data_IF_314651622141
#
_entry.id   IF_314651622141
#
_cell.length_a   1.000
_cell.length_b   1.000
_cell.length_c   1.000
_cell.angle_alpha   90.00
_cell.angle_beta   90.00
_cell.angle_gamma   90.00
#
_symmetry.space_group_name_H-M   'P 1'
#
loop_
_entity.id
_entity.type
_entity.pdbx_description
1 polymer ?
#
# COMPACT_ATOMS: atom_id res chain seq x y z
N UNK A 1 4.91 -9.50 0.32
CA UNK A 1 4.44 -7.85 0.22
C UNK A 1 3.39 -6.96 -0.90
N UNK A 2 2.38 -7.02 -1.29
CA UNK A 2 1.67 -6.77 -2.51
C UNK A 2 2.34 -5.50 -2.45
N UNK A 3 2.50 -5.11 -3.72
CA UNK A 3 2.45 -3.48 -4.03
C UNK A 3 1.06 -2.63 -4.75
N UNK A 4 0.41 -2.18 -3.73
CA UNK A 4 -1.04 -1.54 -4.05
C UNK A 4 -0.40 -0.15 -4.00
N UNK A 5 -0.72 0.85 -4.58
CA UNK A 5 -0.13 2.72 -4.42
C UNK A 5 -1.47 2.91 -5.18
N UNK A 6 -2.01 4.16 -4.40
CA UNK A 6 -3.08 5.10 -4.88
C UNK A 6 -2.04 6.89 -5.63
N UNK A 7 -3.10 6.63 -6.96
CA UNK A 7 -2.00 8.09 -7.95
C UNK A 7 -3.68 8.68 -7.66
N UNK A 8 -3.40 9.79 -6.88
CA UNK A 8 -4.02 11.47 -6.95
C UNK A 8 -3.29 12.05 -8.02
N UNK A 9 -4.87 11.94 -8.78
CA UNK A 9 -4.63 12.89 -10.08
C UNK A 9 -3.78 14.14 -10.28
N UNK A 10 -2.83 14.45 -10.95
CA UNK A 10 -2.16 15.48 -11.29
C UNK A 10 -2.59 16.67 -12.47
N UNK A 11 -2.18 17.28 -12.89
CA UNK A 11 -2.27 18.14 -13.79
C UNK A 11 -1.64 17.60 -14.89
N UNK A 12 -0.71 16.72 -15.33
CA UNK A 12 -0.16 16.43 -16.56
C UNK A 12 -0.66 15.03 -16.64
N UNK A 13 -0.33 14.31 -17.93
CA UNK A 13 -1.04 13.15 -18.14
C UNK A 13 0.43 11.90 -17.84
N UNK A 14 -0.15 10.97 -17.76
CA UNK A 14 1.23 10.21 -16.63
C UNK A 14 0.42 8.94 -17.97
N UNK A 15 1.26 8.43 -17.92
CA UNK A 15 1.46 7.16 -18.81
C UNK A 15 2.07 5.75 -17.97
N UNK A 16 1.14 4.72 -17.45
CA UNK A 16 1.70 3.61 -16.57
C UNK A 16 2.78 2.68 -17.50
N UNK A 17 3.95 2.25 -16.74
CA UNK A 17 4.48 1.17 -16.81
C UNK A 17 3.78 0.34 -16.88
N UNK A 18 4.16 -1.03 -18.72
CA UNK A 18 3.42 -2.34 -18.97
C UNK A 18 3.07 -2.86 -18.02
N UNK A 19 3.91 -3.40 -16.66
CA UNK A 19 3.92 -3.91 -15.43
C UNK A 19 3.08 -3.38 -14.50
N UNK A 20 2.55 -2.27 -14.47
CA UNK A 20 1.68 -2.20 -13.72
C UNK A 20 -0.02 -2.36 -13.88
N UNK A 21 -0.56 -2.52 -13.02
CA UNK A 21 -2.39 -2.84 -13.37
C UNK A 21 -2.79 -1.81 -12.62
N UNK A 22 -3.93 -1.27 -14.13
CA UNK A 22 -4.73 0.50 -13.24
C UNK A 22 -5.93 -0.63 -13.21
N UNK A 23 -6.03 0.04 -11.80
CA UNK A 23 -7.79 -0.09 -11.60
C UNK A 23 -8.35 1.57 -11.63
N UNK A 24 -9.47 2.01 -11.95
CA UNK A 24 -10.13 2.53 -11.66
C UNK A 24 -11.26 2.78 -11.16
N UNK A 25 -11.23 3.20 -10.02
CA UNK A 25 -12.39 2.77 -9.28
C UNK A 25 -14.08 3.62 -9.41
N UNK A 26 -15.20 2.86 -9.62
CA UNK A 26 -16.35 3.45 -10.03
C UNK A 26 -16.81 4.76 -9.10
N UNK A 27 -17.72 5.35 -9.75
CA UNK A 27 -18.66 5.93 -8.85
C UNK A 27 -19.18 5.12 -7.63
N UNK A 28 -18.58 5.55 -5.97
CA UNK A 28 -19.61 4.50 -4.97
C UNK A 28 -17.93 3.92 -4.32
N UNK A 29 -16.69 3.65 -4.87
CA UNK A 29 -15.57 3.19 -3.75
C UNK A 29 -14.58 4.31 -4.24
N UNK A 30 -14.06 4.09 -2.72
CA UNK A 30 -13.04 5.63 -2.62
C UNK A 30 -11.76 4.62 -3.13
N UNK A 31 -10.46 5.03 -3.59
CA UNK A 31 -9.19 4.59 -4.33
C UNK A 31 -8.37 3.82 -3.10
N UNK A 32 -8.31 5.27 -1.94
CA UNK A 32 -7.63 4.96 -0.51
C UNK A 32 -8.28 3.73 0.53
N UNK A 33 -9.44 3.84 0.53
CA UNK A 33 -10.45 2.37 1.03
C UNK A 33 -9.93 1.18 0.16
N UNK A 34 -10.08 1.16 -0.86
CA UNK A 34 -9.56 0.07 -2.30
C UNK A 34 -8.40 -0.56 -2.07
N UNK A 35 -7.17 0.70 -1.08
CA UNK A 35 -6.07 -0.08 -1.57
C UNK A 35 -5.94 -0.73 -0.04
N UNK A 36 -6.51 -0.76 1.34
CA UNK A 36 -6.73 -0.86 2.79
C UNK A 36 -7.05 -2.74 1.90
N UNK A 37 -7.80 -2.69 1.36
CA UNK A 37 -8.52 -3.76 1.60
C UNK A 37 -7.30 -5.04 0.29
N UNK A 38 -6.98 -4.23 -0.63
CA UNK A 38 -6.40 -5.13 -1.26
C UNK A 38 -5.05 -5.89 -0.65
N UNK A 39 -4.48 -4.25 0.48
CA UNK A 39 -3.01 -5.06 1.46
C UNK A 39 -4.02 -5.84 2.67
N UNK A 40 -5.20 -6.04 2.92
CA UNK A 40 -5.49 -6.47 4.04
C UNK A 40 -5.05 -8.16 3.84
N UNK A 41 -5.37 -8.80 4.84
CA UNK A 41 -5.20 -10.29 4.71
C UNK A 41 -5.90 -10.80 4.25
N UNK A 42 -7.21 -11.15 3.98
CA UNK A 42 -7.80 -11.01 3.24
C UNK A 42 -7.81 -10.49 1.35
N UNK A 43 -8.24 -9.63 1.45
CA UNK A 43 -7.18 -9.25 -0.31
C UNK A 43 -6.27 -9.47 -1.07
N UNK A 44 -5.09 -9.82 0.41
CA UNK A 44 -3.74 -10.24 0.07
C UNK A 44 -3.94 -11.98 -0.14
N UNK A 45 -5.06 -12.26 0.42
CA UNK A 45 -5.18 -14.32 -0.10
C UNK A 45 -5.85 -14.24 -1.40
N UNK A 46 -6.97 -13.36 -1.71
CA UNK A 46 -7.72 -13.35 -3.08
C UNK A 46 -6.93 -13.01 -4.47
N UNK A 47 -5.85 -12.01 -3.87
CA UNK A 47 -4.63 -11.46 -4.98
C UNK A 47 -3.77 -12.96 -5.60
N UNK A 48 -3.28 -13.59 -4.17
CA UNK A 48 -2.56 -14.62 -4.92
C UNK A 48 -3.52 -16.05 -5.47
N UNK A 49 -5.06 -16.01 -4.69
CA UNK A 49 -5.87 -17.19 -5.28
C UNK A 49 -5.63 -17.00 -6.96
N UNK A 50 -5.76 -16.09 -7.56
CA UNK A 50 -5.44 -15.78 -8.91
C UNK A 50 -4.21 -15.62 -9.58
N UNK A 51 -3.25 -16.04 -8.55
CA UNK A 51 -1.73 -15.84 -9.22
C UNK A 51 -1.51 -17.18 -9.97
N UNK A 52 -1.00 -17.19 -11.38
CA UNK A 52 -0.56 -18.65 -11.90
C UNK A 52 0.66 -18.53 -12.40
N UNK A 53 1.30 -19.73 -12.43
CA UNK A 53 2.97 -20.26 -12.04
C UNK A 53 3.45 -19.55 -10.88
N UNK A 54 4.46 -20.07 -10.68
CA UNK A 54 5.76 -20.27 -9.31
C UNK A 54 6.48 -19.42 -9.56
N UNK A 55 6.75 -18.56 -10.45
CA UNK A 55 8.22 -17.79 -10.33
C UNK A 55 8.11 -16.61 -10.33
N UNK A 56 7.05 -16.27 -11.24
CA UNK A 56 6.70 -14.81 -11.82
C UNK A 56 4.53 -14.52 -11.68
N UNK A 57 5.11 -13.28 -10.61
CA UNK A 57 3.67 -12.96 -10.22
C UNK A 57 2.99 -12.50 -11.58
N UNK A 58 2.44 -13.09 -12.46
CA UNK A 58 1.43 -11.88 -13.18
C UNK A 58 -0.09 -12.57 -13.33
N UNK A 59 -0.46 -11.16 -12.82
CA UNK A 59 -1.83 -11.52 -12.60
C UNK A 59 -2.53 -10.58 -13.73
N UNK A 60 -3.45 -11.16 -14.36
CA UNK A 60 -3.82 -10.79 -15.64
C UNK A 60 -5.55 -9.94 -15.09
N UNK A 61 -5.77 -9.02 -15.94
CA UNK A 61 -6.33 -7.84 -15.85
C UNK A 61 -7.91 -8.45 -15.62
N UNK A 62 -8.26 -9.22 -15.97
CA UNK A 62 -9.32 -10.20 -16.10
C UNK A 62 -9.83 -10.66 -14.47
N UNK A 63 -8.62 -11.30 -14.04
CA UNK A 63 -8.76 -11.93 -12.82
C UNK A 63 -9.03 -11.08 -11.60
N UNK A 64 -8.87 -9.85 -11.89
CA UNK A 64 -8.59 -9.13 -10.58
C UNK A 64 -10.12 -8.53 -10.76
N UNK A 65 -10.72 -8.14 -11.84
CA UNK A 65 -12.27 -7.82 -11.82
C UNK A 65 -12.98 -8.69 -11.11
N UNK A 66 -12.48 -10.10 -11.32
CA UNK A 66 -13.35 -10.99 -10.11
C UNK A 66 -13.58 -11.33 -8.63
N UNK A 67 -12.53 -9.98 -8.60
CA UNK A 67 -12.63 -10.19 -6.68
C UNK A 67 -13.27 -9.44 -5.98
N UNK A 68 -14.43 -9.86 -5.09
CA UNK A 68 -15.39 -9.25 -4.69
C UNK A 68 -14.87 -8.57 -3.91
N UNK A 69 -15.32 -7.12 -3.81
CA UNK A 69 -14.78 -6.36 -2.57
C UNK A 69 -16.05 -5.56 -1.55
N UNK A 70 -16.13 -5.64 -0.42
CA UNK A 70 -16.69 -5.46 0.36
C UNK A 70 -17.37 -3.60 0.22
N UNK A 71 -18.59 -3.57 -0.30
CA UNK A 71 -19.34 -2.48 -0.58
C UNK A 71 -19.89 -1.32 0.30
N UNK A 72 -19.28 -0.79 1.46
CA UNK A 72 -19.35 0.12 2.60
C UNK A 72 -19.93 1.22 1.84
N UNK A 73 -21.33 1.81 2.78
CA UNK A 73 -21.53 3.60 2.49
C UNK A 73 -20.01 4.40 2.17
N UNK A 74 -19.87 5.71 1.66
CA UNK A 74 -18.82 6.44 1.40
C UNK A 74 -18.72 7.06 2.59
N UNK A 75 -19.42 7.22 3.23
CA UNK A 75 -19.08 7.73 4.89
C UNK A 75 -18.17 7.07 5.73
N UNK A 76 -18.58 5.48 6.02
CA UNK A 76 -17.87 4.67 6.68
C UNK A 76 -15.96 4.02 5.66
N UNK A 77 -16.01 4.05 4.59
CA UNK A 77 -14.86 4.27 3.71
C UNK A 77 -13.87 5.41 3.91
N UNK A 78 -14.84 6.26 4.18
CA UNK A 78 -13.79 7.74 4.17
C UNK A 78 -13.39 7.59 5.69
N UNK A 79 -13.80 6.84 6.73
CA UNK A 79 -13.51 7.00 8.06
C UNK A 79 -12.30 6.24 8.22
N UNK A 80 -12.55 4.65 7.54
CA UNK A 80 -11.30 3.92 7.58
C UNK A 80 -10.35 3.92 7.02
N UNK A 81 -10.16 4.94 5.96
CA UNK A 81 -9.62 5.90 5.37
C UNK A 81 -8.63 6.42 5.83
N UNK A 82 -8.94 7.37 6.79
CA UNK A 82 -8.59 8.71 7.27
C UNK A 82 -8.02 7.92 8.72
N UNK A 83 -8.56 7.39 9.48
CA UNK A 83 -8.16 6.44 10.65
C UNK A 83 -6.82 5.47 9.98
N UNK A 84 -6.74 4.70 9.18
CA UNK A 84 -5.63 4.00 8.38
C UNK A 84 -4.46 5.00 8.08
N UNK A 85 -5.12 6.28 7.67
CA UNK A 85 -3.41 6.91 7.32
C UNK A 85 -3.19 7.78 8.38
N UNK A 86 -3.76 8.36 9.49
CA UNK A 86 -2.94 8.75 11.03
C UNK A 86 -2.25 8.10 11.13
N UNK A 87 -2.84 6.87 11.18
CA UNK A 87 -2.57 5.66 11.92
C UNK A 87 -0.96 5.23 11.28
N UNK A 88 -0.92 5.35 9.84
CA UNK A 88 0.05 5.05 8.98
C UNK A 88 1.25 6.09 9.27
N UNK A 89 1.10 7.35 9.17
CA UNK A 89 1.71 8.60 9.83
C UNK A 89 2.39 8.12 10.89
N UNK A 90 2.13 7.99 11.67
CA UNK A 90 2.47 7.94 13.16
C UNK A 90 3.21 6.83 13.12
N UNK A 91 3.41 5.71 12.71
CA UNK A 91 4.23 4.45 12.58
C UNK A 91 5.22 4.97 11.63
N UNK A 92 5.13 5.69 10.62
CA UNK A 92 6.41 6.61 9.99
C UNK A 92 7.17 7.48 10.71
N UNK A 93 6.38 8.37 11.56
CA UNK A 93 7.46 9.28 12.25
C UNK A 93 8.42 8.62 13.31
N UNK A 94 7.14 7.31 14.30
CA UNK A 94 7.81 6.54 15.28
C UNK A 94 9.36 5.74 14.35
N UNK A 95 9.07 5.39 13.36
CA UNK A 95 10.28 4.50 12.90
C UNK A 95 11.72 5.30 12.46
N UNK A 96 10.98 6.55 11.72
CA UNK A 96 12.11 7.49 11.87
C UNK A 96 13.00 7.64 12.55
N UNK A 97 11.74 8.36 14.01
CA UNK A 97 12.83 8.80 15.23
C UNK A 97 13.66 7.83 16.02
N UNK A 98 13.37 6.36 15.50
CA UNK A 98 14.00 5.24 16.06
C UNK A 98 15.20 5.23 15.09
N UNK A 99 15.22 4.64 13.89
CA UNK A 99 16.25 4.98 13.15
C UNK A 99 17.28 5.86 13.52
N UNK A 100 16.98 7.32 13.37
CA UNK A 100 17.92 8.35 13.66
C UNK A 100 18.61 8.19 14.72
N UNK A 101 17.72 7.54 16.02
CA UNK A 101 18.56 7.66 17.58
C UNK A 101 19.47 6.23 17.60
N UNK A 102 18.79 5.45 16.95
CA UNK A 102 19.69 4.14 16.46
C UNK A 102 21.04 4.62 16.16
N UNK A 103 21.22 5.64 14.48
CA UNK A 103 22.44 6.01 14.05
C UNK A 103 23.54 6.83 14.49
N UNK A 104 22.66 7.61 15.66
CA UNK A 104 23.55 8.16 16.40
C UNK A 104 24.07 7.76 17.68
N UNK A 105 23.40 6.72 18.49
CA UNK A 105 24.05 5.88 19.34
C UNK A 105 25.30 5.29 18.70
N UNK A 106 25.00 4.39 17.69
CA UNK A 106 25.65 3.73 16.70
C UNK A 106 27.41 4.05 16.32
N UNK A 107 26.77 5.95 15.95
CA UNK A 107 28.11 6.70 15.96
C UNK A 107 29.41 6.85 16.60
N UNK A 108 28.40 7.08 17.62
CA UNK A 108 28.54 7.57 19.44
C UNK A 108 30.03 6.32 19.73
N UNK A 109 29.06 4.88 19.73
CA UNK A 109 30.22 3.77 20.01
C UNK A 109 30.94 3.58 19.02
N UNK A 110 30.96 3.90 17.65
CA UNK A 110 32.15 3.53 16.65
C UNK A 110 33.70 4.91 17.43
N UNK A 111 32.84 6.03 17.44
CA UNK A 111 33.62 7.44 18.14
C UNK A 111 34.97 6.53 18.92
N UNK A 112 34.06 5.90 20.11
CA UNK A 112 34.94 5.28 21.54
C UNK A 112 35.71 3.76 21.15
N UNK A 113 35.52 3.42 19.94
CA UNK A 113 36.50 2.24 19.96
C UNK A 113 38.02 2.19 19.64
N UNK A 114 38.16 3.75 19.01
CA UNK A 114 39.19 3.89 18.53
C UNK A 114 40.01 4.92 18.97
N UNK A 115 39.39 5.45 20.78
CA UNK A 115 39.95 6.25 21.62
C UNK A 115 40.72 4.99 22.65
#
# INVERSE_FOLDING_TARGET
>A
MNKVAVFKSNSHKVIASANLIIIRPKENILGDYLKIFLESPVGSTLIKSFQRGSTIMNINPVDIKEIEIPMLDLEKQREIAEHYSEEKKILKETTEKAHKRWNEQRLFIYNRLWK
#
